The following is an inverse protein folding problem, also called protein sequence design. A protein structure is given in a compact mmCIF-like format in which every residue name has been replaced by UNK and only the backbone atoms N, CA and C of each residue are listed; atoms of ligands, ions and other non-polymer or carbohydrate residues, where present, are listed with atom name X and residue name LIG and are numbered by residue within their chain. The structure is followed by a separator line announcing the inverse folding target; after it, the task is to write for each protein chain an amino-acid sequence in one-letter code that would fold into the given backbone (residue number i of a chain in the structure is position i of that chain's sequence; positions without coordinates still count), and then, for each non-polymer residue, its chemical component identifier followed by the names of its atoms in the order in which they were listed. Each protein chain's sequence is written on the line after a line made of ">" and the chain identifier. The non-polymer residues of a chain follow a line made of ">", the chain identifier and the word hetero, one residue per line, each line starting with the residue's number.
data_IF_276858974736
#
_entry.id   IF_276858974736
#
_cell.length_a   1.000
_cell.length_b   1.000
_cell.length_c   1.000
_cell.angle_alpha   90.00
_cell.angle_beta   90.00
_cell.angle_gamma   90.00
#
_symmetry.space_group_name_H-M   'P 1'
#
loop_
_entity.id
_entity.type
_entity.pdbx_description
1 polymer ?
#
# COMPACT_ATOMS: atom_id res chain seq x y z
N UNK A 1 -18.84 28.17 3.22
CA UNK A 1 -17.68 27.63 2.19
C UNK A 1 -16.76 26.86 3.20
N UNK A 2 -16.08 27.79 3.89
CA UNK A 2 -14.69 27.23 4.34
C UNK A 2 -14.54 25.68 4.67
N UNK A 3 -16.01 25.14 5.25
CA UNK A 3 -16.12 23.62 5.84
C UNK A 3 -16.20 22.84 4.82
N UNK A 4 -16.65 23.29 3.56
CA UNK A 4 -16.42 22.22 2.58
C UNK A 4 -15.08 21.88 2.07
N UNK A 5 -14.28 23.02 1.78
CA UNK A 5 -12.66 23.37 1.27
C UNK A 5 -12.04 22.48 2.48
N UNK A 6 -11.90 22.13 4.19
CA UNK A 6 -10.98 21.76 4.96
C UNK A 6 -11.89 20.01 4.56
N UNK A 7 -13.22 19.67 4.62
CA UNK A 7 -13.49 18.49 4.61
C UNK A 7 -13.30 17.42 3.02
N UNK A 8 -12.93 18.74 2.05
CA UNK A 8 -12.16 18.48 0.78
C UNK A 8 -10.65 17.85 0.67
N UNK A 9 -9.85 18.80 1.73
CA UNK A 9 -8.80 18.87 1.62
C UNK A 9 -8.05 17.76 3.00
N UNK A 10 -9.00 17.27 3.92
CA UNK A 10 -8.74 16.28 4.80
C UNK A 10 -8.83 14.70 3.71
N UNK A 11 -9.78 14.67 3.42
CA UNK A 11 -9.90 13.57 2.14
C UNK A 11 -9.29 13.35 0.80
N UNK A 12 -8.65 14.05 0.05
CA UNK A 12 -8.00 14.39 -1.34
C UNK A 12 -6.75 13.59 -1.02
N UNK A 13 -6.13 13.38 -0.06
CA UNK A 13 -4.70 12.81 -0.14
C UNK A 13 -4.87 10.94 0.05
N UNK A 14 -6.05 10.19 -0.21
CA UNK A 14 -5.60 9.07 0.16
C UNK A 14 -5.27 8.72 -1.05
N UNK A 15 -5.65 9.13 -2.18
CA UNK A 15 -5.02 8.11 -3.51
C UNK A 15 -3.48 8.56 -3.85
N UNK A 16 -2.75 10.24 -3.49
CA UNK A 16 -1.46 10.23 -3.32
C UNK A 16 -0.93 9.41 -2.32
N UNK A 17 -1.95 8.92 -0.85
CA UNK A 17 -0.84 8.05 -0.31
C UNK A 17 -0.71 7.22 -0.82
N UNK A 18 -2.09 6.42 -1.61
CA UNK A 18 -1.80 4.94 -1.92
C UNK A 18 -0.79 5.01 -3.37
N UNK A 19 -0.90 6.00 -4.10
CA UNK A 19 0.30 5.65 -5.14
C UNK A 19 1.62 5.81 -4.72
N UNK A 20 1.72 7.18 -3.65
CA UNK A 20 3.23 6.54 -3.03
C UNK A 20 3.70 5.59 -2.23
N UNK A 21 3.12 4.88 -1.46
CA UNK A 21 3.10 3.31 -1.03
C UNK A 21 3.82 2.37 -2.27
N UNK A 22 2.80 2.59 -3.33
CA UNK A 22 2.63 1.61 -4.31
C UNK A 22 4.03 2.07 -5.12
N UNK A 23 4.71 3.18 -5.39
CA UNK A 23 5.69 3.72 -5.81
C UNK A 23 7.20 2.92 -5.14
N UNK A 24 7.10 3.30 -3.82
CA UNK A 24 7.91 2.93 -2.95
C UNK A 24 8.72 1.61 -2.33
N UNK A 25 7.75 0.41 -3.30
CA UNK A 25 7.98 -0.83 -3.75
C UNK A 25 7.68 -1.59 -4.87
N UNK A 26 8.22 -0.55 -5.80
CA UNK A 26 7.35 -1.19 -7.13
C UNK A 26 7.81 -2.16 -7.98
N UNK A 27 7.30 -3.13 -7.80
CA UNK A 27 7.82 -4.56 -8.39
C UNK A 27 8.25 -3.94 -9.93
N UNK A 28 10.27 -4.24 -10.63
CA UNK A 28 10.01 -4.06 -11.85
C UNK A 28 10.25 -5.39 -12.64
N UNK A 29 8.99 -5.55 -13.38
CA UNK A 29 9.63 -6.85 -13.74
C UNK A 29 9.20 -6.41 -15.24
N UNK A 30 10.24 -6.71 -15.83
CA UNK A 30 10.27 -6.60 -17.63
C UNK A 30 9.58 -7.74 -18.32
N UNK A 31 8.23 -7.26 -18.73
CA UNK A 31 7.86 -8.54 -19.56
C UNK A 31 7.16 -7.93 -21.15
N UNK A 32 7.52 -9.00 -21.68
CA UNK A 32 6.72 -8.57 -23.24
C UNK A 32 5.35 -8.78 -23.29
N UNK A 33 4.68 -8.89 -22.46
CA UNK A 33 2.87 -9.00 -22.38
C UNK A 33 2.73 -7.77 -21.77
N UNK A 34 1.68 -7.34 -21.94
CA UNK A 34 0.95 -5.94 -21.68
C UNK A 34 0.66 -6.01 -20.23
N UNK A 35 -0.33 -7.11 -19.99
CA UNK A 35 -0.84 -7.48 -18.81
C UNK A 35 -0.52 -7.87 -17.72
N UNK A 36 1.17 -8.57 -17.71
CA UNK A 36 2.20 -9.21 -16.80
C UNK A 36 2.01 -7.18 -15.51
N UNK A 37 2.16 -5.98 -16.36
CA UNK A 37 2.41 -5.03 -15.62
C UNK A 37 1.49 -4.51 -14.99
N UNK A 38 -0.06 -5.39 -15.04
CA UNK A 38 -0.97 -5.21 -14.05
C UNK A 38 -1.50 -6.18 -13.39
N UNK A 39 -0.69 -7.41 -13.74
CA UNK A 39 -0.75 -8.53 -12.43
C UNK A 39 -0.16 -8.30 -11.48
N UNK A 40 1.35 -7.45 -11.90
CA UNK A 40 2.22 -7.57 -11.02
C UNK A 40 2.01 -6.41 -9.87
N UNK A 41 1.37 -4.98 -10.78
CA UNK A 41 0.78 -3.54 -9.75
C UNK A 41 -0.47 -3.92 -9.13
N UNK A 42 -1.67 -5.44 -9.38
CA UNK A 42 -2.32 -5.56 -8.67
C UNK A 42 -1.62 -6.37 -7.15
N UNK A 43 -1.08 -7.30 -7.53
CA UNK A 43 -0.02 -7.89 -6.36
C UNK A 43 0.45 -6.75 -5.37
N UNK A 44 1.14 -6.16 -5.73
CA UNK A 44 2.04 -4.92 -5.06
C UNK A 44 0.84 -4.58 -4.23
N UNK A 45 -0.52 -3.73 -5.08
CA UNK A 45 -1.45 -3.27 -3.96
C UNK A 45 -2.03 -4.45 -3.22
N UNK A 46 -1.86 -5.77 -3.68
CA UNK A 46 -2.71 -6.29 -1.95
C UNK A 46 -2.06 -6.31 -0.97
N UNK A 47 -0.46 -6.28 -1.74
CA UNK A 47 0.27 -5.51 -0.07
C UNK A 47 0.32 -4.99 0.62
N UNK A 48 -0.02 -3.74 0.31
CA UNK A 48 -0.11 -2.38 0.78
C UNK A 48 -1.42 -2.54 1.34
N UNK A 49 -2.78 -2.54 0.38
CA UNK A 49 -3.62 -3.36 1.42
C UNK A 49 -4.01 -4.09 2.78
N UNK A 50 -3.11 -5.47 2.34
CA UNK A 50 -3.01 -6.06 3.88
C UNK A 50 -2.30 -5.56 4.63
N UNK A 51 -0.56 -4.94 4.66
CA UNK A 51 -0.55 -3.91 5.68
C UNK A 51 -1.10 -2.70 6.13
N UNK A 52 -2.21 -1.93 5.47
CA UNK A 52 -2.98 -1.39 6.00
C UNK A 52 -4.18 -1.60 6.94
N UNK A 53 -4.47 -3.09 6.77
CA UNK A 53 -5.52 -3.71 7.14
C UNK A 53 -4.69 -4.69 8.92
N UNK A 54 -3.16 -4.75 8.76
CA UNK A 54 -2.92 -5.22 9.82
C UNK A 54 -2.43 -3.41 10.59
N UNK A 55 -1.99 -2.28 10.00
CA UNK A 55 -2.09 -1.62 10.47
C UNK A 55 -3.49 -0.43 11.92
N UNK A 56 -4.61 -0.86 11.11
CA UNK A 56 -5.69 -1.31 11.71
C UNK A 56 -6.08 -1.80 12.73
N UNK A 57 -5.93 -3.15 12.64
CA UNK A 57 -5.68 -4.36 13.56
C UNK A 57 -4.87 -3.68 14.80
N UNK A 58 -3.68 -3.79 14.70
CA UNK A 58 -2.46 -3.16 15.58
C UNK A 58 -2.04 -2.31 15.98
N UNK A 59 -3.61 -1.04 15.96
CA UNK A 59 -3.29 0.39 16.24
C UNK A 59 -2.56 0.26 17.71
N UNK A 60 -3.18 -0.34 18.36
CA UNK A 60 -2.65 0.03 19.70
C UNK A 60 -1.63 -0.75 20.25
N UNK A 61 -0.85 -1.67 19.52
CA UNK A 61 0.41 -2.39 20.08
C UNK A 61 1.41 -2.30 19.34
N UNK A 62 2.82 -2.28 20.18
CA UNK A 62 3.85 -1.60 19.82
C UNK A 62 4.76 -2.88 18.86
N UNK A 63 3.50 -3.54 18.04
CA UNK A 63 3.94 -4.71 17.33
C UNK A 63 3.56 -4.14 15.55
N UNK A 64 3.24 -3.00 15.83
CA UNK A 64 2.86 -2.56 14.25
C UNK A 64 3.91 -2.35 13.02
N UNK A 65 4.14 -3.54 12.51
CA UNK A 65 5.70 -3.45 11.72
C UNK A 65 5.40 -2.13 10.63
N UNK A 66 6.58 -2.09 10.22
CA UNK A 66 6.86 -1.04 8.83
C UNK A 66 6.23 -1.62 7.67
N UNK A 67 5.77 -0.96 6.94
CA UNK A 67 6.03 -1.26 5.71
C UNK A 67 6.97 -2.18 4.83
N UNK A 68 7.82 -2.04 5.66
CA UNK A 68 8.90 -2.69 5.03
C UNK A 68 9.34 -4.45 5.61
N UNK A 69 9.23 -4.19 7.38
CA UNK A 69 9.25 -5.46 8.00
C UNK A 69 8.27 -6.42 7.26
N UNK A 70 6.65 -5.90 7.58
CA UNK A 70 5.80 -6.52 7.27
C UNK A 70 5.59 -6.83 5.54
N UNK A 71 6.12 -6.45 4.61
CA UNK A 71 7.09 -7.33 3.15
C UNK A 71 7.89 -8.45 3.22
N UNK A 72 8.98 -8.32 4.55
CA UNK A 72 9.86 -9.04 4.72
C UNK A 72 9.00 -10.42 5.65
N UNK A 73 8.28 -10.30 6.37
CA UNK A 73 7.62 -10.93 7.35
C UNK A 73 6.23 -12.15 6.26
N UNK A 74 5.61 -11.30 4.69
CA UNK A 74 4.69 -11.83 3.82
C UNK A 74 5.99 -12.95 3.37
N UNK A 75 7.20 -12.20 2.84
CA UNK A 75 8.10 -13.37 1.94
C UNK A 75 8.77 -14.40 2.86
N UNK A 76 9.03 -14.09 4.19
CA UNK A 76 9.22 -15.59 4.95
C UNK A 76 7.94 -16.92 5.00
N UNK A 77 7.05 -16.09 5.23
CA UNK A 77 5.47 -16.85 5.35
C UNK A 77 5.02 -17.19 3.92
N UNK A 78 5.84 -16.97 3.02
CA UNK A 78 5.05 -17.59 1.30
C UNK A 78 6.51 -18.46 0.99
N UNK A 79 8.07 -18.36 1.13
CA UNK A 79 8.32 -19.35 1.29
C UNK A 79 8.51 -19.93 1.84
#
# INVERSE_FOLDING_TARGET
>A
MLEIVRRYNTSMGGVDILDKLLSSYRPRLRSKKWWWNLFSNALNLAVVAAWRLHRELYQESSTALSHLDFRRDITTHLL
#
